data_IF_470098012266
#
_entry.id   IF_470098012266
#
_cell.length_a   1.000
_cell.length_b   1.000
_cell.length_c   1.000
_cell.angle_alpha   90.00
_cell.angle_beta   90.00
_cell.angle_gamma   90.00
#
_symmetry.space_group_name_H-M   'P 1'
#
loop_
_entity.id
_entity.type
_entity.pdbx_description
1 polymer ?
#
# COMPACT_ATOMS: atom_id res chain seq x y z
N UNK A 1 -14.64 5.97 26.29
CA UNK A 1 -14.61 5.79 24.75
C UNK A 1 -13.31 6.31 24.29
N UNK A 2 -12.80 4.99 23.65
CA UNK A 2 -11.98 4.78 22.45
C UNK A 2 -12.48 3.19 21.96
N UNK A 3 -12.85 3.02 21.10
CA UNK A 3 -12.37 1.28 20.44
C UNK A 3 -11.99 2.29 18.81
N UNK A 4 -10.66 1.78 18.90
CA UNK A 4 -10.06 2.30 17.93
C UNK A 4 -9.86 1.10 17.31
N UNK A 5 -10.72 0.84 16.03
CA UNK A 5 -10.86 -0.79 15.56
C UNK A 5 -9.66 -0.32 13.95
N UNK A 6 -8.52 -0.51 14.62
CA UNK A 6 -7.07 0.01 14.01
C UNK A 6 -7.05 -1.25 13.27
N UNK A 7 -7.27 -1.82 11.86
CA UNK A 7 -6.54 -2.50 11.40
C UNK A 7 -4.94 -2.24 10.88
N UNK A 8 -4.52 -3.70 11.14
CA UNK A 8 -3.11 -3.89 10.59
C UNK A 8 -2.79 -3.40 9.22
N UNK A 9 -1.28 -2.69 9.62
CA UNK A 9 -1.35 -1.54 8.53
C UNK A 9 0.37 -2.49 7.77
N UNK A 10 -0.23 -3.02 5.75
CA UNK A 10 0.81 -3.12 5.29
C UNK A 10 1.38 -2.26 4.63
N UNK A 11 2.62 -1.69 4.63
CA UNK A 11 3.23 -0.79 4.05
C UNK A 11 3.61 -1.34 2.94
N UNK A 12 3.70 -0.75 1.72
CA UNK A 12 4.46 -1.36 0.18
C UNK A 12 5.24 -0.15 -0.15
N UNK A 13 6.79 -0.33 -0.12
CA UNK A 13 8.05 0.95 -0.71
C UNK A 13 8.20 0.63 -2.30
N UNK A 14 7.63 1.48 -3.11
CA UNK A 14 7.25 1.43 -4.61
C UNK A 14 9.06 1.67 -4.87
N UNK A 15 9.29 1.15 -5.88
CA UNK A 15 10.48 1.99 -6.74
C UNK A 15 9.90 3.00 -7.41
N UNK A 16 11.18 4.27 -8.37
CA UNK A 16 10.75 5.34 -8.97
C UNK A 16 9.69 4.69 -10.07
N UNK A 17 9.27 5.51 -10.87
CA UNK A 17 8.75 4.98 -12.17
C UNK A 17 7.56 4.37 -11.94
N UNK A 18 6.20 4.49 -13.06
CA UNK A 18 5.13 4.44 -12.91
C UNK A 18 4.33 2.74 -13.02
N UNK A 19 5.46 2.21 -13.54
CA UNK A 19 5.52 0.31 -13.99
C UNK A 19 5.54 -0.28 -12.12
N UNK A 20 6.53 0.23 -11.43
CA UNK A 20 6.49 -0.24 -10.46
C UNK A 20 5.71 -0.07 -9.07
N UNK A 21 4.79 1.60 -9.57
CA UNK A 21 3.72 1.97 -8.39
C UNK A 21 2.73 1.36 -9.41
N UNK A 22 2.03 1.16 -10.25
CA UNK A 22 1.10 0.21 -10.76
C UNK A 22 0.91 -1.31 -10.00
N UNK A 23 2.54 -1.87 -10.29
CA UNK A 23 2.55 -3.59 -10.06
C UNK A 23 1.97 -3.25 -8.53
N UNK A 24 3.05 -2.35 -7.38
CA UNK A 24 2.32 -2.28 -6.63
C UNK A 24 0.57 -1.81 -5.79
N UNK A 25 0.45 -1.46 -6.68
CA UNK A 25 -1.29 -0.80 -6.19
C UNK A 25 -2.01 -2.10 -6.46
N UNK A 26 -1.62 -2.86 -7.46
CA UNK A 26 -2.27 -4.20 -8.16
C UNK A 26 -1.86 -5.36 -6.98
N UNK A 27 -0.81 -5.40 -6.73
CA UNK A 27 -0.61 -6.59 -5.59
C UNK A 27 -1.21 -5.84 -4.04
N UNK A 28 -1.65 -4.47 -3.96
CA UNK A 28 -2.00 -4.16 -2.63
C UNK A 28 -3.52 -4.44 -2.70
N UNK A 29 -4.23 -4.40 -3.95
CA UNK A 29 -5.68 -4.61 -4.13
C UNK A 29 -5.94 -6.18 -3.99
N UNK A 30 -5.15 -6.96 -4.55
CA UNK A 30 -5.54 -8.43 -4.02
C UNK A 30 -5.11 -8.96 -2.73
N UNK A 31 -3.72 -8.02 -2.14
CA UNK A 31 -4.21 -8.34 -0.50
C UNK A 31 -5.25 -8.37 -0.10
N UNK A 32 -5.70 -7.09 -0.16
CA UNK A 32 -7.13 -6.64 0.32
C UNK A 32 -7.79 -7.32 -0.23
N UNK A 33 -8.48 -7.93 -1.12
CA UNK A 33 -9.20 -9.23 -1.58
C UNK A 33 -9.07 -10.42 -0.97
N UNK A 34 -7.95 -10.83 -0.76
CA UNK A 34 -7.69 -12.29 0.05
C UNK A 34 -7.67 -12.05 1.39
N UNK A 35 -7.73 -11.13 1.96
CA UNK A 35 -7.94 -10.70 3.45
C UNK A 35 -9.12 -10.22 3.99
N UNK A 36 -10.45 -10.38 2.64
CA UNK A 36 -11.72 -9.66 3.75
C UNK A 36 -11.41 -8.32 3.89
N UNK A 37 -10.27 -7.33 3.48
CA UNK A 37 -10.25 -6.37 4.04
C UNK A 37 -9.89 -6.22 5.09
N UNK A 38 -9.16 -6.75 5.58
CA UNK A 38 -8.78 -7.12 7.69
C UNK A 38 -7.56 -5.63 7.53
N UNK A 39 -6.58 -5.87 6.48
CA UNK A 39 -5.72 -5.02 6.13
C UNK A 39 -5.61 -3.29 6.02
N UNK A 40 -5.18 -2.49 6.24
CA UNK A 40 -4.73 -0.85 5.20
C UNK A 40 -3.61 -1.23 4.89
N UNK A 41 -3.54 -1.10 3.61
CA UNK A 41 -2.16 -0.20 2.49
C UNK A 41 -1.86 0.64 2.21
N UNK A 42 -0.90 1.20 3.16
CA UNK A 42 0.28 2.28 2.56
C UNK A 42 1.17 2.17 1.26
N UNK A 43 0.63 2.73 0.49
CA UNK A 43 2.05 2.56 -0.26
C UNK A 43 2.63 3.67 -0.47
N UNK A 44 4.55 3.97 -0.34
CA UNK A 44 5.21 4.84 -0.38
C UNK A 44 5.66 5.28 -1.29
N UNK A 45 5.76 6.09 -2.19
CA UNK A 45 6.36 6.68 -3.49
C UNK A 45 7.81 7.06 -2.90
N UNK A 46 8.94 6.68 -3.23
CA UNK A 46 10.13 7.32 -3.45
C UNK A 46 9.84 8.64 -4.32
N UNK A 47 9.53 10.17 -4.00
CA UNK A 47 9.93 11.09 -5.27
C UNK A 47 10.90 11.88 -4.85
N UNK A 48 11.26 11.75 -5.63
CA UNK A 48 12.73 12.41 -5.62
C UNK A 48 13.28 12.65 -7.35
N UNK A 49 13.70 14.05 -7.55
CA UNK A 49 14.04 14.68 -8.85
C UNK A 49 15.47 13.79 -9.32
N UNK A 50 15.35 12.87 -9.99
CA UNK A 50 16.01 11.93 -10.43
C UNK A 50 16.15 12.25 -12.05
N UNK A 51 16.09 13.51 -12.05
CA UNK A 51 16.36 14.09 -13.41
C UNK A 51 16.31 15.74 -13.16
#
# INVERSE_FOLDING_TARGET
MADRSKKDAIVLYAAPGIGHVVSMVELGKLILSHFSNRFSITILLTTGRLD
#
